data_IF_920610343220
#
_entry.id   IF_920610343220
#
_cell.length_a   1.000
_cell.length_b   1.000
_cell.length_c   1.000
_cell.angle_alpha   90.00
_cell.angle_beta   90.00
_cell.angle_gamma   90.00
#
_symmetry.space_group_name_H-M   'P 1'
#
loop_
_entity.id
_entity.type
_entity.pdbx_description
1 polymer ?
#
# COMPACT_ATOMS: atom_id res chain seq x y z
N UNK A 1 -5.85 -0.92 -21.63
CA UNK A 1 -6.74 -1.38 -20.83
C UNK A 1 -5.97 -2.97 -20.24
N UNK A 2 -6.97 -4.12 -21.19
CA UNK A 2 -6.44 -5.60 -20.30
C UNK A 2 -5.62 -5.79 -20.20
N UNK A 3 -4.38 -5.98 -20.99
CA UNK A 3 -3.07 -6.28 -20.92
C UNK A 3 -2.48 -5.84 -20.06
N UNK A 4 -2.50 -4.30 -19.39
CA UNK A 4 -2.00 -3.63 -17.98
C UNK A 4 -2.57 -4.69 -17.25
N UNK A 5 -4.14 -5.04 -16.78
CA UNK A 5 -4.70 -5.52 -16.03
C UNK A 5 -4.23 -6.91 -16.02
N UNK A 6 -4.38 -7.48 -16.91
CA UNK A 6 -3.81 -9.26 -16.95
C UNK A 6 -2.17 -9.28 -16.40
N UNK A 7 -1.36 -8.17 -16.77
CA UNK A 7 0.13 -7.95 -16.71
C UNK A 7 0.22 -8.06 -15.09
N UNK A 8 -0.59 -6.39 -14.51
CA UNK A 8 -0.60 -6.19 -12.76
C UNK A 8 -0.88 -7.35 -12.41
N UNK A 9 -2.04 -8.20 -12.66
CA UNK A 9 -2.42 -10.12 -11.86
C UNK A 9 -0.83 -10.81 -11.72
N UNK A 10 -0.52 -11.26 -12.59
CA UNK A 10 0.68 -11.93 -13.12
C UNK A 10 1.60 -11.38 -12.13
N UNK A 11 1.91 -10.23 -12.50
CA UNK A 11 3.35 -9.60 -11.45
C UNK A 11 3.24 -9.78 -10.10
N UNK A 12 2.08 -9.06 -9.74
CA UNK A 12 1.66 -9.40 -8.49
C UNK A 12 1.71 -10.71 -7.79
N UNK A 13 1.01 -12.12 -8.35
CA UNK A 13 1.19 -13.23 -7.96
C UNK A 13 2.61 -13.89 -8.14
N UNK A 14 3.41 -13.34 -9.18
CA UNK A 14 4.91 -13.61 -8.90
C UNK A 14 5.86 -13.16 -8.22
N UNK A 15 5.61 -11.92 -8.28
CA UNK A 15 6.30 -11.22 -7.27
C UNK A 15 6.40 -11.63 -5.61
N UNK A 16 4.95 -11.89 -5.11
CA UNK A 16 4.91 -12.35 -3.71
C UNK A 16 5.33 -13.59 -3.51
N UNK A 17 5.01 -14.68 -4.55
CA UNK A 17 5.67 -16.27 -4.86
C UNK A 17 7.09 -16.23 -4.47
N UNK A 18 7.75 -15.18 -5.75
CA UNK A 18 9.59 -14.88 -5.49
C UNK A 18 9.57 -14.15 -3.69
N UNK A 19 8.98 -13.65 -3.55
CA UNK A 19 9.70 -12.99 -2.11
C UNK A 19 9.26 -13.70 -0.73
N UNK A 20 7.93 -14.69 -1.19
CA UNK A 20 8.00 -16.01 0.06
C UNK A 20 8.68 -16.99 -0.12
N UNK A 21 9.37 -17.23 -1.46
CA UNK A 21 10.75 -17.97 -1.69
C UNK A 21 12.07 -17.31 -1.02
N UNK A 22 12.11 -16.08 -1.04
CA UNK A 22 13.35 -15.37 -0.52
C UNK A 22 13.24 -15.55 1.15
N UNK A 23 11.66 -14.98 1.66
CA UNK A 23 11.83 -15.11 3.20
C UNK A 23 12.05 -16.41 3.56
N UNK A 24 12.30 -17.50 2.95
CA UNK A 24 11.92 -19.10 3.59
C UNK A 24 13.65 -19.58 2.90
N UNK A 25 14.09 -19.06 2.01
CA UNK A 25 15.35 -19.47 1.43
C UNK A 25 16.27 -19.11 1.83
N UNK A 26 17.64 -19.43 1.96
CA UNK A 26 18.95 -19.05 2.63
C UNK A 26 19.23 -17.48 2.01
N UNK A 27 18.77 -17.28 0.76
CA UNK A 27 18.82 -16.00 -0.02
C UNK A 27 18.45 -14.66 0.29
N UNK A 28 17.79 -14.93 1.71
CA UNK A 28 17.39 -13.68 2.56
C UNK A 28 18.22 -13.52 3.69
N UNK A 29 19.61 -14.72 4.12
CA UNK A 29 20.42 -14.30 4.81
C UNK A 29 21.90 -13.24 4.45
N UNK A 30 21.87 -13.38 3.31
CA UNK A 30 22.85 -12.29 2.55
C UNK A 30 22.03 -11.50 0.99
N UNK A 31 21.54 -10.51 1.42
CA UNK A 31 20.83 -9.52 1.35
C UNK A 31 21.89 -9.14 0.15
N UNK A 32 23.05 -8.89 0.43
CA UNK A 32 24.00 -7.95 -0.14
C UNK A 32 24.96 -8.36 -1.46
N UNK A 33 24.79 -9.71 -1.48
CA UNK A 33 25.32 -10.66 -2.47
C UNK A 33 24.82 -10.98 -3.29
N UNK A 34 22.98 -10.86 -2.87
CA UNK A 34 22.09 -11.27 -3.61
C UNK A 34 21.73 -9.66 -4.66
N UNK A 35 21.70 -8.69 -4.34
CA UNK A 35 21.61 -7.39 -4.85
C UNK A 35 22.96 -7.27 -6.09
N UNK A 36 24.46 -7.38 -5.43
CA UNK A 36 25.67 -7.91 -6.14
C UNK A 36 25.17 -8.89 -7.65
N UNK A 37 25.16 -9.87 -7.47
CA UNK A 37 24.32 -10.88 -8.47
C UNK A 37 23.32 -10.69 -9.42
N UNK A 38 22.42 -10.17 -9.01
CA UNK A 38 21.23 -9.63 -9.57
C UNK A 38 21.65 -8.53 -10.59
N UNK A 39 22.04 -7.62 -10.07
CA UNK A 39 23.19 -6.19 -10.71
C UNK A 39 23.74 -6.37 -11.36
N UNK A 40 24.71 -8.08 -11.50
CA UNK A 40 26.03 -8.18 -12.49
C UNK A 40 25.28 -9.22 -13.69
N UNK A 41 23.65 -9.77 -13.71
CA UNK A 41 23.17 -10.32 -14.52
C UNK A 41 22.54 -9.56 -15.42
N UNK A 42 21.77 -8.54 -14.88
CA UNK A 42 20.66 -7.92 -15.37
C UNK A 42 21.59 -6.88 -16.10
N UNK A 43 23.17 -6.44 -15.77
CA UNK A 43 23.61 -5.73 -16.69
C UNK A 43 24.36 -6.49 -17.78
N UNK A 44 24.71 -7.94 -17.62
CA UNK A 44 25.34 -8.85 -18.86
C UNK A 44 23.76 -8.80 -19.87
N UNK A 45 22.44 -8.88 -18.94
CA UNK A 45 21.97 -9.24 -20.42
C UNK A 45 21.28 -8.10 -20.83
N UNK A 46 21.04 -7.05 -19.97
CA UNK A 46 20.77 -5.72 -20.53
C UNK A 46 21.76 -4.97 -21.40
N UNK A 47 22.78 -5.23 -21.38
CA UNK A 47 24.09 -4.50 -22.54
C UNK A 47 23.81 -4.76 -24.08
N UNK A 48 23.57 -6.22 -24.62
CA UNK A 48 22.94 -6.12 -26.10
C UNK A 48 22.25 -5.28 -26.32
N UNK A 49 21.01 -5.11 -25.77
CA UNK A 49 19.68 -4.20 -26.59
C UNK A 49 19.87 -2.56 -26.20
N UNK A 50 19.58 -1.96 -27.06
CA UNK A 50 19.45 -0.33 -26.77
C UNK A 50 18.88 0.03 -26.05
N UNK A 51 17.70 -0.59 -26.08
CA UNK A 51 16.62 0.19 -25.25
C UNK A 51 16.96 -0.45 -23.95
N UNK A 52 16.87 -1.54 -23.49
CA UNK A 52 17.14 -2.09 -22.33
C UNK A 52 18.44 -1.14 -21.37
N UNK A 53 19.43 -1.30 -21.88
CA UNK A 53 20.41 -0.13 -21.88
C UNK A 53 20.20 1.74 -21.30
N UNK A 54 19.19 1.81 -21.74
CA UNK A 54 18.68 3.24 -21.60
C UNK A 54 18.01 3.10 -20.24
N UNK A 55 18.07 4.81 -19.54
CA UNK A 55 17.64 4.95 -18.34
C UNK A 55 15.71 5.39 -18.63
N UNK A 56 15.20 4.41 -17.71
CA UNK A 56 13.78 4.26 -17.77
C UNK A 56 13.14 5.51 -17.50
N UNK A 57 13.73 6.77 -16.91
CA UNK A 57 13.16 8.04 -17.86
C UNK A 57 13.16 8.80 -19.03
N UNK A 58 14.26 8.27 -19.79
CA UNK A 58 14.97 8.48 -21.23
C UNK A 58 14.28 7.79 -22.03
N UNK A 59 13.92 6.39 -22.27
CA UNK A 59 13.38 5.63 -22.51
C UNK A 59 11.40 5.93 -22.63
N UNK A 60 11.40 6.20 -21.30
CA UNK A 60 9.45 6.77 -21.41
C UNK A 60 9.61 8.09 -22.15
N UNK A 61 10.19 8.84 -21.95
CA UNK A 61 9.95 9.83 -23.30
C UNK A 61 10.39 9.79 -24.58
N UNK A 62 11.52 8.85 -24.84
CA UNK A 62 11.73 8.53 -26.28
C UNK A 62 10.15 7.78 -26.70
N UNK A 63 10.02 7.11 -26.06
CA UNK A 63 8.55 6.41 -26.12
C UNK A 63 6.96 7.46 -26.55
N UNK A 64 7.37 8.47 -25.75
CA UNK A 64 6.14 9.25 -25.30
C UNK A 64 6.11 10.16 -26.88
N UNK A 65 7.31 10.65 -27.20
CA UNK A 65 7.55 11.64 -28.56
C UNK A 65 7.25 10.67 -29.88
N UNK A 66 6.62 11.73 -30.40
CA UNK A 66 5.90 12.00 -31.09
C UNK A 66 7.07 12.13 -32.69
N UNK A 67 6.71 11.17 -33.42
CA UNK A 67 8.36 11.41 -34.60
C UNK A 67 8.36 12.30 -35.43
N UNK A 68 8.85 13.24 -35.78
CA UNK A 68 9.66 14.85 -36.17
C UNK A 68 10.68 14.59 -37.59
N UNK A 69 10.63 15.01 -38.70
CA UNK A 69 10.88 15.01 -39.76
C UNK A 69 12.23 15.08 -39.34
N UNK A 70 13.18 15.77 -38.21
CA UNK A 70 14.51 15.94 -37.79
C UNK A 70 15.07 14.68 -36.75
N UNK A 71 13.96 14.02 -36.17
CA UNK A 71 14.29 13.15 -35.66
C UNK A 71 14.96 11.85 -35.72
N UNK A 72 16.57 11.65 -35.50
CA UNK A 72 17.45 10.24 -35.81
C UNK A 72 16.97 9.30 -35.17
N UNK A 73 15.78 9.20 -34.65
CA UNK A 73 15.44 7.95 -33.78
C UNK A 73 15.05 7.06 -34.49
N UNK A 74 15.98 5.76 -34.11
CA UNK A 74 15.14 4.60 -34.64
C UNK A 74 14.05 3.96 -34.24
N UNK A 75 13.10 4.72 -33.91
CA UNK A 75 11.18 4.42 -33.85
C UNK A 75 10.75 5.50 -34.96
N UNK A 76 11.62 6.36 -35.61
CA UNK A 76 11.33 7.47 -36.48
C UNK A 76 11.51 6.63 -37.67
N UNK A 77 11.98 5.54 -38.28
CA UNK A 77 13.04 4.76 -39.18
C UNK A 77 11.40 4.67 -39.98
N UNK A 78 11.18 5.60 -40.89
CA UNK A 78 10.15 5.19 -41.91
C UNK A 78 10.73 5.88 -43.28
N UNK A 79 10.22 4.87 -44.01
CA UNK A 79 10.51 4.84 -45.80
C UNK A 79 10.36 5.99 -45.89
N UNK A 80 11.16 6.73 -46.10
CA UNK A 80 11.01 8.21 -47.16
C UNK A 80 10.67 8.36 -48.42
N UNK A 81 9.64 9.18 -49.04
CA UNK A 81 9.13 8.73 -50.63
C UNK A 81 10.27 9.34 -51.03
N UNK A 82 10.67 8.35 -52.56
CA UNK A 82 11.36 8.67 -53.11
C UNK A 82 11.62 10.45 -53.78
N UNK A 83 10.63 11.19 -53.72
CA UNK A 83 9.76 12.30 -54.38
C UNK A 83 10.29 13.32 -53.72
N UNK A 84 10.77 13.82 -52.16
CA UNK A 84 10.19 14.31 -51.41
C UNK A 84 11.43 15.86 -51.14
N UNK A 85 11.86 15.90 -52.51
CA UNK A 85 12.93 17.18 -52.25
C UNK A 85 12.71 18.71 -53.12
N UNK A 86 11.25 18.56 -53.56
CA UNK A 86 11.05 20.04 -54.91
C UNK A 86 9.12 20.51 -54.31
N UNK A 87 8.99 19.88 -53.37
CA UNK A 87 7.03 20.74 -53.33
C UNK A 87 7.19 20.65 -51.81
N UNK A 88 7.16 22.02 -50.87
CA UNK A 88 7.33 22.41 -49.78
C UNK A 88 5.38 22.25 -49.46
N UNK A 89 4.64 21.55 -49.43
CA UNK A 89 3.40 21.37 -49.55
C UNK A 89 3.56 19.88 -48.17
N UNK A 90 3.11 20.20 -46.97
CA UNK A 90 2.39 19.61 -46.28
C UNK A 90 3.76 19.39 -45.16
N UNK A 91 4.07 19.40 -43.81
CA UNK A 91 4.41 19.66 -42.84
C UNK A 91 3.64 18.12 -42.08
N UNK A 92 3.06 17.40 -42.82
CA UNK A 92 2.59 16.02 -42.35
C UNK A 92 3.25 14.60 -42.76
N UNK A 93 4.17 14.03 -41.17
CA UNK A 93 4.57 12.79 -41.15
C UNK A 93 4.29 11.24 -41.72
N UNK A 94 2.86 11.77 -41.29
CA UNK A 94 1.86 10.68 -41.24
C UNK A 94 1.78 10.15 -42.86
N UNK A 95 0.97 8.76 -42.91
CA UNK A 95 1.24 7.99 -44.13
C UNK A 95 2.46 7.36 -45.00
N UNK A 96 3.71 6.75 -43.98
CA UNK A 96 5.00 5.91 -44.53
C UNK A 96 4.66 4.99 -43.99
N UNK A 97 5.13 3.92 -44.97
CA UNK A 97 5.02 2.20 -44.38
C UNK A 97 6.41 2.56 -43.89
N UNK A 98 6.61 1.26 -42.76
CA UNK A 98 7.68 1.02 -42.21
C UNK A 98 8.68 0.74 -42.82
N UNK A 99 9.53 1.32 -42.53
CA UNK A 99 11.18 0.60 -42.96
C UNK A 99 11.64 -0.26 -41.96
N UNK A 100 12.72 -1.03 -42.69
CA UNK A 100 13.54 -1.52 -42.07
C UNK A 100 14.47 -1.65 -40.35
N UNK A 101 14.22 -0.11 -40.79
CA UNK A 101 15.04 0.28 -39.33
C UNK A 101 13.94 0.23 -38.55
N UNK A 102 12.40 0.44 -38.88
CA UNK A 102 11.62 0.51 -37.22
C UNK A 102 11.40 -1.08 -37.13
N UNK A 103 11.16 -2.11 -38.55
CA UNK A 103 10.72 -3.16 -38.27
C UNK A 103 11.81 -3.78 -36.84
N UNK A 104 13.50 -3.70 -36.74
CA UNK A 104 14.34 -3.96 -36.21
C UNK A 104 14.00 -3.25 -34.82
N UNK A 105 13.88 -2.33 -34.83
CA UNK A 105 13.24 -1.59 -33.82
C UNK A 105 11.94 -1.94 -33.28
N UNK A 106 11.37 -2.32 -33.40
CA UNK A 106 10.21 -2.61 -33.19
C UNK A 106 10.80 -4.13 -32.41
N UNK A 107 11.35 -5.46 -33.08
CA UNK A 107 11.41 -6.33 -32.14
C UNK A 107 12.45 -6.14 -31.13
N UNK A 108 13.36 -5.22 -31.07
CA UNK A 108 14.52 -4.82 -30.19
C UNK A 108 13.90 -4.52 -29.09
N UNK A 109 12.19 -3.86 -29.09
CA UNK A 109 11.09 -3.36 -28.13
C UNK A 109 10.53 -4.14 -27.56
N UNK A 110 10.34 -5.54 -27.84
CA UNK A 110 9.71 -6.48 -27.89
C UNK A 110 10.66 -7.53 -27.19
N UNK A 111 11.86 -7.48 -27.46
CA UNK A 111 12.46 -8.26 -26.54
C UNK A 111 13.05 -7.34 -25.34
N UNK A 112 13.09 -5.97 -25.22
CA UNK A 112 13.31 -5.12 -24.16
C UNK A 112 11.83 -5.53 -23.27
N UNK A 113 10.68 -5.80 -23.84
CA UNK A 113 9.43 -5.63 -22.97
C UNK A 113 9.11 -6.77 -22.35
N UNK A 114 9.64 -7.99 -22.76
CA UNK A 114 9.83 -9.29 -21.92
C UNK A 114 11.11 -9.56 -20.88
N UNK A 115 12.27 -8.51 -21.50
CA UNK A 115 13.32 -8.72 -20.08
C UNK A 115 13.10 -7.59 -19.28
N UNK A 116 12.17 -6.40 -19.33
CA UNK A 116 11.79 -5.88 -18.59
C UNK A 116 10.48 -6.35 -17.50
N UNK A 117 9.70 -7.31 -18.03
CA UNK A 117 8.66 -7.70 -17.74
C UNK A 117 8.99 -8.87 -16.19
N UNK A 118 10.31 -9.53 -16.84
CA UNK A 118 10.52 -10.63 -16.34
C UNK A 118 11.53 -10.10 -14.58
N UNK A 119 12.84 -9.20 -15.61
CA UNK A 119 13.52 -8.60 -14.40
C UNK A 119 12.62 -7.44 -13.28
N UNK A 120 11.57 -6.83 -13.70
CA UNK A 120 10.64 -6.31 -12.68
C UNK A 120 10.69 -6.98 -11.63
N UNK A 121 10.20 -8.39 -12.11
CA UNK A 121 9.07 -9.23 -10.90
C UNK A 121 10.38 -9.76 -9.99
N UNK A 122 11.76 -9.67 -10.76
CA UNK A 122 12.85 -10.13 -9.73
C UNK A 122 13.54 -8.95 -8.79
N UNK A 123 13.41 -8.10 -9.02
CA UNK A 123 14.12 -6.88 -8.44
C UNK A 123 13.25 -5.99 -7.28
N UNK A 124 11.55 -6.38 -7.82
CA UNK A 124 11.20 -5.75 -6.48
C UNK A 124 11.00 -6.94 -5.30
N UNK A 125 11.01 -5.98 -4.45
CA UNK A 125 11.39 -6.94 -2.87
C UNK A 125 12.52 -7.09 -2.79
N UNK A 126 13.66 -6.78 -3.12
CA UNK A 126 15.14 -6.79 -2.44
C UNK A 126 15.26 -5.42 -1.06
N UNK A 127 16.58 -5.76 -0.78
CA UNK A 127 16.94 -5.01 0.37
C UNK A 127 17.40 -3.95 -0.24
N UNK A 128 16.64 -3.24 -1.46
CA UNK A 128 16.90 -1.64 -1.92
C UNK A 128 15.82 -1.11 -1.52
N UNK A 129 16.25 0.59 -1.31
CA UNK A 129 15.27 1.68 -1.31
C UNK A 129 14.99 1.50 -2.78
N UNK A 130 14.21 1.42 -3.64
CA UNK A 130 13.26 1.36 -4.99
C UNK A 130 12.27 1.61 -5.00
N UNK A 131 11.48 2.11 -6.40
CA UNK A 131 10.66 2.12 -6.82
C UNK A 131 9.76 1.72 -7.91
N UNK A 132 8.56 1.39 -7.76
CA UNK A 132 7.90 0.38 -8.59
C UNK A 132 7.57 1.57 -9.60
N UNK A 133 7.12 2.26 -9.51
CA UNK A 133 6.44 3.47 -10.57
C UNK A 133 6.96 3.03 -11.95
N UNK A 134 8.24 3.80 -12.20
CA UNK A 134 9.06 4.05 -13.42
C UNK A 134 9.30 2.83 -14.09
N UNK A 135 9.67 1.49 -13.54
CA UNK A 135 9.76 0.16 -14.13
C UNK A 135 8.33 -0.33 -14.98
N UNK A 136 7.33 -0.02 -14.05
CA UNK A 136 5.58 -0.43 -14.37
C UNK A 136 5.22 0.57 -15.68
N UNK A 137 5.98 1.69 -15.67
CA UNK A 137 5.28 2.42 -16.51
C UNK A 137 6.29 2.32 -17.99
N UNK A 138 7.33 2.24 -17.62
CA UNK A 138 7.87 1.91 -19.30
C UNK A 138 8.05 0.69 -19.53
N UNK A 139 7.23 -0.65 -18.91
CA UNK A 139 6.41 -1.59 -19.38
C UNK A 139 5.10 -1.46 -20.29
N UNK A 140 4.48 -0.77 -19.85
CA UNK A 140 3.04 -0.27 -20.33
C UNK A 140 3.57 0.59 -21.31
N UNK A 141 4.15 1.36 -21.85
CA UNK A 141 4.99 2.29 -22.65
C UNK A 141 5.56 1.55 -23.70
N UNK A 142 5.88 0.47 -23.54
CA UNK A 142 6.54 -0.22 -24.32
C UNK A 142 5.44 -1.19 -25.16
N UNK A 143 4.67 -1.77 -24.63
CA UNK A 143 3.63 -2.39 -25.17
C UNK A 143 2.77 -1.34 -25.79
N UNK A 144 2.42 0.01 -25.37
CA UNK A 144 1.59 0.81 -25.75
C UNK A 144 2.14 1.30 -27.23
N UNK A 145 3.52 1.46 -27.23
CA UNK A 145 3.90 2.11 -28.35
C UNK A 145 3.81 0.92 -29.82
N UNK A 146 4.27 -0.34 -28.75
CA UNK A 146 4.21 -1.82 -30.04
C UNK A 146 2.79 -1.78 -30.74
N UNK A 147 1.51 -1.37 -30.02
CA UNK A 147 0.40 -1.48 -30.23
C UNK A 147 0.21 -0.30 -31.19
N UNK A 148 0.44 0.77 -31.06
CA UNK A 148 -0.11 2.44 -31.84
C UNK A 148 0.86 2.07 -32.79
N UNK A 149 2.21 1.27 -32.98
CA UNK A 149 2.90 1.55 -34.73
C UNK A 149 1.95 0.26 -34.97
N UNK A 150 1.71 -0.74 -34.77
CA UNK A 150 0.80 -1.80 -34.84
C UNK A 150 -0.31 -1.60 -35.71
N UNK A 151 -1.47 -0.44 -35.36
CA UNK A 151 -2.72 0.34 -35.05
C UNK A 151 -1.93 1.24 -36.63
N UNK A 152 -1.17 2.09 -36.47
CA UNK A 152 -0.90 2.96 -37.45
C UNK A 152 -0.07 1.81 -38.71
N UNK A 153 0.09 0.89 -38.71
CA UNK A 153 0.44 0.11 -39.99
C UNK A 153 -0.57 -0.53 -40.44
N UNK A 154 -1.55 -1.36 -39.67
CA UNK A 154 -2.64 -1.45 -40.08
C UNK A 154 -3.85 -0.49 -40.94
N UNK A 155 -3.94 0.73 -40.39
CA UNK A 155 -4.81 1.82 -40.87
C UNK A 155 -4.18 2.02 -42.34
N UNK A 156 -2.74 1.99 -42.64
CA UNK A 156 -1.95 2.31 -43.56
C UNK A 156 -2.60 1.35 -45.16
N UNK A 157 -1.96 -0.23 -44.42
CA UNK A 157 -2.53 -1.57 -45.33
C UNK A 157 -3.81 -1.78 -45.69
N UNK A 158 -4.87 -0.97 -44.50
CA UNK A 158 -5.73 -1.76 -44.46
C UNK A 158 -7.31 -0.34 -44.41
N UNK A 159 -7.34 1.12 -45.40
CA UNK A 159 -7.98 1.83 -44.99
C UNK A 159 -9.42 1.68 -45.64
N UNK A 160 -9.81 0.67 -45.59
CA UNK A 160 -11.39 0.43 -46.12
C UNK A 160 -11.88 -0.05 -45.31
N UNK A 161 -11.11 -0.90 -44.19
CA UNK A 161 -12.12 -1.36 -43.21
C UNK A 161 -12.98 -0.70 -42.25
N UNK A 162 -14.03 -1.00 -42.04
CA UNK A 162 -15.18 0.01 -41.35
C UNK A 162 -14.68 0.25 -40.16
N UNK A 163 -13.88 0.18 -39.55
CA UNK A 163 -12.92 1.18 -38.28
C UNK A 163 -12.27 2.30 -38.94
N UNK A 164 -11.66 2.23 -39.49
CA UNK A 164 -10.96 3.58 -40.08
C UNK A 164 -11.57 4.42 -41.33
N UNK A 165 -12.80 3.88 -42.10
CA UNK A 165 -13.04 4.14 -43.55
C UNK A 165 -13.86 5.97 -43.20
N UNK A 166 -14.28 6.29 -41.78
CA UNK A 166 -15.29 7.15 -41.64
C UNK A 166 -14.50 8.19 -40.60
N UNK A 167 -13.25 7.87 -39.92
CA UNK A 167 -12.75 8.37 -38.64
C UNK A 167 -10.81 8.56 -39.35
N UNK A 168 -10.29 7.84 -40.23
CA UNK A 168 -9.14 8.85 -40.51
C UNK A 168 -9.14 9.24 -41.98
N UNK A 169 -9.00 10.58 -42.13
CA UNK A 169 -9.19 11.33 -43.55
C UNK A 169 -7.46 11.21 -43.67
N UNK A 170 -7.27 10.81 -45.04
CA UNK A 170 -5.99 10.83 -45.83
C UNK A 170 -5.54 12.26 -45.60
N UNK A 171 -4.09 11.99 -44.82
CA UNK A 171 -3.39 13.10 -44.95
C UNK A 171 -3.45 14.17 -43.29
N UNK A 172 -4.46 14.04 -42.35
CA UNK A 172 -4.41 13.47 -41.26
C UNK A 172 -3.95 13.08 -40.41
N UNK A 173 -3.74 13.41 -39.19
CA UNK A 173 -2.77 12.66 -38.30
C UNK A 173 -3.55 12.00 -37.48
N UNK A 174 -4.47 10.40 -38.28
CA UNK A 174 -5.16 9.85 -37.38
C UNK A 174 -4.96 9.16 -35.83
N UNK A 175 -3.62 8.57 -36.14
CA UNK A 175 -3.06 7.77 -35.12
C UNK A 175 -1.62 8.24 -35.12
N UNK A 176 -1.28 8.55 -33.58
CA UNK A 176 -0.21 8.58 -33.02
C UNK A 176 0.24 7.54 -31.93
N UNK A 177 1.52 7.02 -32.11
CA UNK A 177 1.56 5.94 -31.18
C UNK A 177 2.09 6.42 -29.97
N UNK A 178 2.62 7.91 -29.42
CA UNK A 178 3.12 8.54 -28.73
C UNK A 178 1.48 8.39 -27.74
N UNK A 179 0.54 8.40 -27.88
CA UNK A 179 -0.91 8.77 -27.24
C UNK A 179 -1.02 7.36 -26.42
N UNK A 180 -0.63 6.12 -27.90
CA UNK A 180 -0.93 4.61 -27.44
C UNK A 180 0.20 4.24 -26.39
N UNK A 181 1.50 4.99 -26.14
CA UNK A 181 2.66 4.26 -25.34
C UNK A 181 2.02 5.08 -24.19
N UNK A 182 1.28 6.57 -23.49
CA UNK A 182 1.41 7.22 -22.62
C UNK A 182 -0.39 6.20 -21.82
N UNK A 183 -0.78 6.15 -22.93
CA UNK A 183 -2.13 5.00 -22.29
C UNK A 183 -1.75 4.12 -21.72
N UNK A 184 -0.66 3.55 -22.32
CA UNK A 184 -0.45 1.86 -21.79
C UNK A 184 0.69 1.86 -20.56
N UNK A 185 1.43 2.95 -20.51
CA UNK A 185 1.93 3.12 -19.31
C UNK A 185 0.96 3.38 -17.98
N UNK A 186 -0.18 4.16 -18.36
CA UNK A 186 -1.29 4.66 -17.33
C UNK A 186 -1.80 3.29 -16.98
N UNK A 187 -2.05 2.29 -17.92
CA UNK A 187 -2.80 0.85 -17.76
C UNK A 187 -2.15 -0.24 -16.87
N UNK A 188 -0.83 -0.10 -17.50
CA UNK A 188 -0.34 -0.69 -16.97
C UNK A 188 0.26 -0.56 -15.49
N UNK A 189 0.87 0.45 -14.84
CA UNK A 189 0.94 1.33 -13.62
C UNK A 189 -0.27 1.21 -12.89
N UNK A 190 -1.68 1.55 -13.22
CA UNK A 190 -2.76 1.43 -12.43
C UNK A 190 -3.06 -0.52 -12.57
N UNK A 191 -2.68 -1.29 -13.20
CA UNK A 191 -3.39 -3.09 -12.95
C UNK A 191 -2.29 -3.02 -11.64
N UNK A 192 -1.09 -2.74 -11.58
CA UNK A 192 -0.26 -3.02 -11.10
C UNK A 192 -0.52 -2.13 -8.88
N UNK A 193 -0.73 -0.85 -9.29
CA UNK A 193 -0.52 0.00 -8.38
C UNK A 193 -2.13 -0.40 -7.91
N UNK A 194 -3.04 -0.46 -8.53
CA UNK A 194 -4.56 -0.51 -8.47
C UNK A 194 -5.14 1.18 -8.07
N UNK A 195 -4.63 1.84 -8.38
CA UNK A 195 -4.53 3.60 -8.27
C UNK A 195 -4.78 3.83 -9.58
N UNK A 196 -6.24 4.77 -8.59
CA UNK A 196 -6.90 5.32 -10.28
C UNK A 196 -6.96 6.82 -10.94
N UNK A 197 -7.83 6.86 -9.56
CA UNK A 197 -7.85 9.00 -9.95
C UNK A 197 -6.48 9.52 -9.93
N UNK A 198 -5.66 9.52 -8.96
CA UNK A 198 -4.30 9.89 -8.85
C UNK A 198 -3.48 9.61 -9.67
N UNK A 199 -3.98 8.32 -10.31
CA UNK A 199 -2.63 8.05 -11.85
C UNK A 199 -3.07 8.72 -12.51
N UNK A 200 -4.28 8.75 -13.25
CA UNK A 200 -4.75 9.98 -14.16
C UNK A 200 -4.28 10.92 -13.90
N UNK A 201 -4.82 11.52 -12.81
CA UNK A 201 -4.30 13.46 -12.77
C UNK A 201 -2.59 13.36 -12.46
N UNK A 202 -2.15 12.64 -12.21
CA UNK A 202 -0.41 12.63 -12.61
C UNK A 202 0.33 12.34 -13.82
N UNK A 203 -0.22 11.51 -14.67
CA UNK A 203 -0.30 11.70 -16.05
C UNK A 203 -0.86 12.20 -17.03
N UNK A 204 -1.82 13.23 -16.71
CA UNK A 204 -2.12 14.06 -17.38
C UNK A 204 -1.24 15.29 -16.95
N UNK A 205 -1.04 15.95 -15.65
CA UNK A 205 0.02 17.13 -15.65
C UNK A 205 1.13 16.85 -15.87
N UNK A 206 1.70 15.48 -15.86
CA UNK A 206 3.15 14.82 -16.71
C UNK A 206 2.68 15.77 -18.48
N UNK A 207 1.88 15.21 -19.00
CA UNK A 207 1.60 15.02 -20.60
C UNK A 207 1.20 16.46 -21.02
N UNK A 208 0.38 17.64 -20.11
CA UNK A 208 0.28 19.12 -20.24
C UNK A 208 -0.92 19.28 -21.17
N UNK A 209 -1.91 17.85 -21.58
CA UNK A 209 -3.08 18.03 -22.50
C UNK A 209 -4.26 17.11 -22.04
N UNK A 210 -5.37 17.82 -21.97
CA UNK A 210 -6.72 17.98 -21.24
C UNK A 210 -7.63 17.38 -22.05
N UNK A 211 -7.14 16.92 -23.48
CA UNK A 211 -8.01 16.18 -24.47
C UNK A 211 -8.37 14.52 -24.13
N UNK A 212 -6.80 13.93 -23.30
CA UNK A 212 -6.50 12.52 -23.32
C UNK A 212 -7.52 12.28 -22.04
N UNK A 213 -7.42 13.03 -21.25
CA UNK A 213 -8.10 12.46 -19.76
C UNK A 213 -8.88 11.28 -20.00
N UNK A 214 -9.70 11.27 -20.74
CA UNK A 214 -11.13 10.56 -21.00
C UNK A 214 -10.82 8.87 -21.46
N UNK A 215 -9.86 8.85 -22.46
CA UNK A 215 -9.26 7.38 -22.84
C UNK A 215 -8.46 6.73 -21.78
N UNK A 216 -7.46 7.50 -21.04
CA UNK A 216 -6.86 7.29 -19.89
C UNK A 216 -7.52 6.78 -18.85
N UNK A 217 -8.58 7.36 -18.65
CA UNK A 217 -9.32 6.89 -17.22
C UNK A 217 -10.41 5.71 -17.86
N UNK A 218 -10.39 5.50 -18.89
CA UNK A 218 -11.09 4.32 -19.36
C UNK A 218 -10.15 2.80 -19.75
N UNK A 219 -9.08 3.35 -20.01
CA UNK A 219 -7.83 2.50 -19.89
C UNK A 219 -7.73 1.77 -18.26
N UNK A 220 -7.60 2.96 -17.97
CA UNK A 220 -6.88 2.54 -16.40
C UNK A 220 -7.93 1.70 -15.52
N UNK A 221 -9.50 2.42 -15.40
CA UNK A 221 -10.17 1.50 -15.02
C UNK A 221 -10.62 0.50 -15.61
N UNK A 222 -10.29 0.02 -17.23
CA UNK A 222 -10.51 -1.47 -17.32
C UNK A 222 -9.52 -2.13 -17.03
N UNK A 223 -7.99 -1.91 -16.85
CA UNK A 223 -6.87 -2.35 -16.56
C UNK A 223 -6.97 -2.99 -15.18
N UNK A 224 -7.70 -2.02 -14.33
CA UNK A 224 -8.08 -2.14 -12.74
C UNK A 224 -9.19 -3.46 -12.50
N UNK A 225 -10.28 -3.46 -13.46
CA UNK A 225 -11.08 -4.32 -13.31
C UNK A 225 -10.57 -6.00 -13.54
N UNK A 226 -10.13 -5.90 -14.67
CA UNK A 226 -9.34 -7.10 -15.40
C UNK A 226 -8.60 -7.55 -14.20
N UNK A 227 -7.96 -6.17 -13.38
CA UNK A 227 -7.06 -7.23 -12.51
C UNK A 227 -7.65 -7.47 -11.35
N UNK A 228 -8.50 -6.75 -10.61
CA UNK A 228 -9.20 -7.11 -9.73
C UNK A 228 -10.17 -8.83 -9.83
N UNK A 229 -10.84 -8.69 -11.07
CA UNK A 229 -11.14 -10.39 -11.23
C UNK A 229 -9.66 -11.50 -10.98
N UNK A 230 -9.02 -10.82 -11.30
CA UNK A 230 -7.34 -12.26 -10.81
C UNK A 230 -7.24 -12.14 -9.47
N UNK A 231 -7.37 -10.94 -8.45
CA UNK A 231 -6.82 -10.55 -6.96
C UNK A 231 -7.46 -9.05 -6.94
N UNK A 232 -8.00 -8.51 -5.45
CA UNK A 232 -8.41 -7.95 -5.24
C UNK A 232 -7.39 -6.88 -4.99
N UNK A 233 -6.16 -7.34 -4.41
CA UNK A 233 -5.37 -6.69 -3.92
C UNK A 233 -4.00 -6.25 -4.87
N UNK A 234 -3.80 -4.95 -4.48
CA UNK A 234 -2.82 -3.80 -4.96
C UNK A 234 -1.28 -4.97 -4.41
N UNK A 235 -0.56 -4.39 -5.33
CA UNK A 235 1.39 -4.64 -4.86
C UNK A 235 1.32 -4.33 -3.33
N UNK A 236 0.86 -3.09 -2.81
CA UNK A 236 1.02 -2.52 -1.76
C UNK A 236 0.95 -3.15 -0.66
N UNK A 237 -0.82 -3.49 -0.83
CA UNK A 237 -1.56 -3.95 -0.01
C UNK A 237 -0.96 -5.70 0.31
N UNK A 238 -0.44 -6.47 -0.79
CA UNK A 238 -0.09 -7.74 -0.26
C UNK A 238 1.10 -7.67 0.08
N UNK A 239 2.14 -6.74 -0.10
CA UNK A 239 3.62 -6.34 0.62
C UNK A 239 3.03 -5.95 2.04
N UNK A 240 1.77 -5.77 2.27
CA UNK A 240 1.94 -5.49 3.86
C UNK A 240 1.06 -6.68 4.52
N UNK A 241 0.51 -7.33 3.68
CA UNK A 241 0.16 -8.75 4.32
C UNK A 241 1.39 -9.76 4.23
N UNK A 242 2.21 -9.56 3.52
CA UNK A 242 3.26 -10.65 3.29
C UNK A 242 4.53 -10.06 4.39
N UNK A 243 4.49 -9.00 5.17
CA UNK A 243 5.21 -8.80 5.91
C UNK A 243 4.09 -8.53 7.33
N UNK A 244 3.37 -9.28 7.73
CA UNK A 244 2.34 -9.11 8.75
C UNK A 244 2.41 -8.12 9.57
N UNK A 245 2.13 -7.22 9.25
CA UNK A 245 1.89 -5.51 9.45
C UNK A 245 0.37 -5.33 9.62
N UNK A 246 -0.18 -4.85 10.74
CA UNK A 246 -1.75 -4.83 10.88
C UNK A 246 -1.99 -3.84 10.76
N UNK A 247 -2.43 -4.12 9.59
CA UNK A 247 -3.56 -3.00 8.82
C UNK A 247 -4.80 -3.23 8.49
N UNK A 248 -5.73 -2.71 8.71
CA UNK A 248 -6.98 -3.00 8.71
C UNK A 248 -7.40 -1.68 7.21
N UNK A 249 -7.54 -1.93 6.16
CA UNK A 249 -8.32 -1.86 5.18
C UNK A 249 -9.84 -1.07 5.23
N UNK A 250 -9.56 -0.16 4.40
CA UNK A 250 -11.02 0.42 4.42
C UNK A 250 -12.11 0.10 3.87
N UNK A 251 -11.82 -0.62 3.07
CA UNK A 251 -12.76 -1.15 1.68
C UNK A 251 -13.21 -2.69 2.21
N UNK A 252 -12.99 -3.16 3.30
CA UNK A 252 -13.36 -4.43 3.36
C UNK A 252 -14.85 -4.10 4.68
N UNK A 253 -15.77 -4.22 3.58
CA UNK A 253 -17.01 -4.47 4.27
C UNK A 253 -17.36 -5.50 5.04
N UNK A 254 -17.91 -5.37 6.50
CA UNK A 254 -18.15 -6.16 7.50
C UNK A 254 -19.44 -7.14 7.22
N UNK A 255 -19.38 -7.76 6.60
CA UNK A 255 -20.50 -9.15 6.40
C UNK A 255 -20.96 -9.72 7.80
N UNK A 256 -19.99 -9.85 8.07
CA UNK A 256 -20.69 -10.46 9.78
C UNK A 256 -21.10 -9.67 10.74
N UNK A 257 -22.44 -10.80 10.85
CA UNK A 257 -23.12 -10.16 12.40
C UNK A 257 -22.10 -10.35 14.19
N UNK A 258 -20.98 -10.25 14.02
CA UNK A 258 -20.26 -10.45 15.51
C UNK A 258 -20.24 -9.14 15.90
N UNK A 259 -20.64 -9.40 17.71
CA UNK A 259 -20.73 -8.26 18.64
C UNK A 259 -19.28 -8.28 19.06
N UNK A 260 -19.07 -6.88 19.76
CA UNK A 260 -17.71 -6.39 20.27
C UNK A 260 -17.65 -7.22 21.52
N UNK A 261 -18.35 -8.05 22.31
CA UNK A 261 -18.14 -9.30 22.96
C UNK A 261 -17.66 -10.37 22.50
N UNK A 262 -17.87 -10.96 21.48
CA UNK A 262 -17.15 -12.00 20.88
C UNK A 262 -15.41 -11.34 20.37
N UNK A 263 -15.10 -9.85 20.46
CA UNK A 263 -13.83 -9.62 20.04
C UNK A 263 -13.00 -9.63 20.98
N UNK A 264 -13.42 -9.15 22.20
CA UNK A 264 -12.33 -8.16 23.20
C UNK A 264 -11.69 -9.27 23.93
N UNK A 265 -11.04 -9.05 24.81
CA UNK A 265 -10.15 -9.01 25.34
C UNK A 265 -10.13 -8.66 27.04
N UNK A 266 -10.36 -9.67 27.97
CA UNK A 266 -10.17 -11.00 28.20
C UNK A 266 -11.40 -12.01 27.06
N UNK A 267 -10.87 -12.63 26.73
CA UNK A 267 -12.13 -13.78 26.29
C UNK A 267 -12.36 -14.96 27.45
N UNK A 268 -13.13 -16.12 27.12
CA UNK A 268 -13.60 -17.07 28.50
C UNK A 268 -12.04 -18.31 28.44
N UNK A 269 -11.62 -17.90 29.48
CA UNK A 269 -10.49 -18.75 29.59
C UNK A 269 -9.19 -18.28 29.37
N UNK A 270 -9.44 -16.50 29.31
CA UNK A 270 -7.93 -16.00 29.05
C UNK A 270 -8.08 -15.45 30.44
N UNK A 271 -6.33 -15.14 31.14
CA UNK A 271 -6.60 -14.30 32.15
C UNK A 271 -6.88 -13.09 32.61
N UNK A 272 -7.11 -12.85 33.25
CA UNK A 272 -8.21 -11.37 34.08
C UNK A 272 -7.33 -10.57 33.57
N UNK A 273 -8.03 -8.82 33.15
CA UNK A 273 -7.56 -7.97 32.74
C UNK A 273 -7.29 -7.18 33.90
N UNK A 274 -5.88 -7.11 33.61
CA UNK A 274 -5.18 -6.70 34.25
C UNK A 274 -5.53 -5.20 34.80
N UNK A 275 -5.97 -4.14 36.06
CA UNK A 275 -6.98 -3.24 36.06
C UNK A 275 -6.03 -2.36 37.03
N UNK A 276 -6.02 -0.85 37.27
CA UNK A 276 -5.73 -0.54 38.26
C UNK A 276 -6.91 -0.01 39.05
N UNK A 277 -6.58 0.20 40.11
CA UNK A 277 -7.76 0.55 41.13
C UNK A 277 -7.41 2.50 41.41
N UNK A 278 -8.97 2.78 41.57
CA UNK A 278 -9.02 4.36 41.99
C UNK A 278 -8.22 4.83 42.97
N UNK A 279 -8.05 4.03 44.08
CA UNK A 279 -7.68 4.36 45.65
C UNK A 279 -7.20 3.32 45.99
N UNK A 280 -7.38 2.37 45.80
CA UNK A 280 -6.59 1.06 46.86
C UNK A 280 -5.30 0.46 46.77
N UNK A 281 -4.89 0.49 45.34
CA UNK A 281 -3.33 -0.15 45.05
C UNK A 281 -2.12 0.92 45.91
N UNK A 282 -1.45 -0.10 46.01
CA UNK A 282 0.27 0.78 46.50
C UNK A 282 1.17 0.89 45.75
N UNK A 283 2.04 1.70 45.57
CA UNK A 283 3.19 1.84 44.45
C UNK A 283 3.65 0.64 43.60
N UNK A 284 3.99 -0.54 45.55
CA UNK A 284 4.53 -1.40 44.98
C UNK A 284 3.60 -2.64 43.81
N UNK A 285 2.28 -2.53 44.24
CA UNK A 285 1.49 -3.09 43.32
C UNK A 285 1.38 -3.11 42.10
N UNK A 286 1.35 -1.20 42.01
CA UNK A 286 1.00 -0.57 40.40
C UNK A 286 2.42 -1.08 39.94
N UNK A 287 3.50 -0.90 40.35
CA UNK A 287 4.79 -1.32 39.56
C UNK A 287 4.59 -3.14 39.47
N UNK A 288 4.39 -3.91 40.45
CA UNK A 288 4.63 -5.19 39.97
C UNK A 288 3.57 -5.56 38.71
N UNK A 289 2.24 -4.84 38.87
CA UNK A 289 0.99 -5.49 38.02
C UNK A 289 1.84 -4.71 35.64
N UNK A 290 2.92 -3.54 36.14
CA UNK A 290 3.68 -3.15 35.61
C UNK A 290 4.69 -4.55 34.87
N UNK A 291 5.24 -4.89 35.69
CA UNK A 291 6.64 -5.61 35.59
C UNK A 291 6.28 -6.97 35.01
N UNK A 292 5.03 -7.70 35.87
CA UNK A 292 4.21 -8.56 34.99
C UNK A 292 3.49 -8.90 34.03
N UNK A 293 3.04 -7.66 33.18
CA UNK A 293 2.86 -7.36 31.93
C UNK A 293 3.62 -6.65 31.10
N UNK A 294 3.35 -6.84 29.83
CA UNK A 294 3.63 -6.33 28.82
C UNK A 294 2.59 -4.98 28.17
N UNK A 295 1.95 -4.74 28.99
CA UNK A 295 0.90 -3.62 28.08
C UNK A 295 1.27 -2.62 27.94
N UNK A 296 0.63 -2.15 26.97
CA UNK A 296 0.96 -0.47 26.78
C UNK A 296 0.12 0.56 27.67
N UNK A 297 -0.96 -0.17 28.68
CA UNK A 297 -1.71 0.68 29.15
C UNK A 297 -2.36 0.45 30.08
N UNK A 298 -3.38 0.30 30.85
CA UNK A 298 -4.28 -0.03 31.84
C UNK A 298 -5.50 0.48 32.00
N UNK A 299 -7.06 0.39 32.14
CA UNK A 299 -7.97 1.01 32.69
C UNK A 299 -8.02 0.89 34.22
N UNK A 300 -8.58 2.19 34.75
CA UNK A 300 -8.55 2.27 36.04
C UNK A 300 -10.12 2.25 36.47
N UNK A 301 -10.22 1.30 37.36
CA UNK A 301 -11.75 0.87 37.97
C UNK A 301 -12.20 1.01 38.79
N UNK A 302 -12.80 1.87 39.71
CA UNK A 302 -13.39 1.97 40.86
C UNK A 302 -12.57 1.33 42.21
N UNK A 303 -13.09 -0.10 41.94
CA UNK A 303 -13.01 -1.07 42.63
C UNK A 303 -12.77 -2.60 42.18
N UNK A 304 -12.01 -3.36 42.96
CA UNK A 304 -11.99 -4.67 42.13
C UNK A 304 -13.05 -5.64 42.22
N UNK A 305 -14.49 -4.82 42.87
CA UNK A 305 -15.49 -5.42 43.02
C UNK A 305 -16.41 -4.94 42.02
N UNK A 306 -16.19 -3.64 42.41
CA UNK A 306 -17.23 -2.69 41.46
C UNK A 306 -16.97 -2.64 39.95
N UNK A 307 -15.65 -3.28 39.55
CA UNK A 307 -15.05 -2.89 38.04
C UNK A 307 -15.87 -1.82 37.21
N UNK A 308 -16.09 -0.75 37.84
CA UNK A 308 -16.73 0.57 37.42
C UNK A 308 -15.80 1.04 36.37
N UNK A 309 -15.49 1.56 35.35
CA UNK A 309 -14.79 2.38 34.33
C UNK A 309 -14.70 3.77 34.70
N UNK A 310 -13.26 4.43 35.33
CA UNK A 310 -12.99 5.83 35.95
C UNK A 310 -12.50 6.58 34.29
N UNK A 311 -11.08 5.74 34.01
CA UNK A 311 -10.21 6.23 33.43
C UNK A 311 -9.46 5.17 32.24
N UNK A 312 -8.49 5.66 31.57
CA UNK A 312 -7.32 4.68 31.14
C UNK A 312 -5.90 5.83 31.05
N UNK A 313 -4.58 5.11 31.64
CA UNK A 313 -3.40 5.15 32.01
C UNK A 313 -2.72 4.64 31.10
N UNK A 314 -1.86 5.16 30.69
CA UNK A 314 -0.36 4.68 29.33
C UNK A 314 0.54 4.12 30.52
N UNK A 315 1.32 3.15 30.19
CA UNK A 315 2.06 2.58 30.56
C UNK A 315 3.43 3.36 31.27
N UNK A 316 3.96 4.23 30.18
CA UNK A 316 4.91 5.24 29.76
C UNK A 316 4.61 6.13 30.44
N UNK A 317 3.43 6.89 30.71
CA UNK A 317 3.48 8.11 31.66
C UNK A 317 2.87 7.41 33.03
N UNK A 318 2.37 6.44 33.64
CA UNK A 318 2.65 6.10 34.88
C UNK A 318 4.30 5.31 35.24
N UNK A 319 5.18 5.08 34.64
CA UNK A 319 6.26 4.59 35.32
C UNK A 319 7.38 6.08 35.09
N UNK A 320 7.22 6.82 34.18
CA UNK A 320 7.64 8.32 34.42
C UNK A 320 7.30 9.41 35.93
N UNK A 321 5.67 9.07 35.99
CA UNK A 321 5.35 9.86 37.32
C UNK A 321 5.93 9.23 38.19
N UNK A 322 5.77 7.38 38.29
CA UNK A 322 6.71 7.36 39.68
C UNK A 322 7.80 7.38 40.10
N UNK A 323 9.00 7.33 38.66
CA UNK A 323 10.24 7.23 38.90
C UNK A 323 10.42 9.03 38.72
N UNK A 324 9.83 10.43 38.77
CA UNK A 324 9.43 11.17 39.47
C UNK A 324 9.40 11.66 40.41
N UNK A 325 8.18 10.75 41.03
CA UNK A 325 7.76 11.17 42.26
C UNK A 325 8.77 10.81 43.62
N UNK A 326 9.19 9.36 42.93
CA UNK A 326 10.69 9.29 44.07
C UNK A 326 11.86 9.90 44.38
N UNK A 327 12.04 10.64 43.24
CA UNK A 327 12.81 11.66 43.43
C UNK A 327 12.64 12.90 43.59
N UNK A 328 11.19 13.48 43.42
CA UNK A 328 10.64 14.73 43.59
C UNK A 328 10.07 14.83 44.79
N UNK A 329 9.43 13.91 45.44
CA UNK A 329 8.72 14.17 46.63
C UNK A 329 9.18 13.20 47.78
N UNK A 330 9.50 14.43 49.19
CA UNK A 330 10.20 13.44 50.04
C UNK A 330 8.75 12.81 50.67
N UNK A 331 9.54 11.46 51.11
CA UNK A 331 8.25 10.08 51.85
C UNK A 331 7.48 9.56 50.93
N UNK A 332 7.95 9.35 49.78
CA UNK A 332 6.76 8.64 48.53
C UNK A 332 7.72 7.22 48.35
N UNK A 333 6.71 6.37 49.50
CA UNK A 333 7.69 5.06 49.39
C UNK A 333 7.00 3.73 48.41
N UNK A 334 7.04 2.55 48.52
CA UNK A 334 6.54 1.61 47.92
C UNK A 334 5.39 1.42 48.21
N UNK A 335 5.34 1.58 49.60
CA UNK A 335 3.32 1.09 50.66
C UNK A 335 2.98 2.88 50.63
N UNK A 336 3.34 3.69 49.96
CA UNK A 336 2.61 4.77 49.34
C UNK A 336 1.21 4.28 48.44
N UNK A 337 -0.32 4.63 48.75
CA UNK A 337 -1.53 4.81 48.28
C UNK A 337 -1.41 5.52 46.59
N UNK A 338 -1.53 4.49 45.68
CA UNK A 338 -1.86 5.40 44.47
C UNK A 338 -3.14 5.66 44.44
N UNK A 339 -3.58 7.30 44.17
CA UNK A 339 -4.65 7.68 44.09
C UNK A 339 -4.60 8.84 42.94
N UNK A 340 -6.08 8.00 41.76
CA UNK A 340 -6.47 9.12 41.14
C UNK A 340 -7.69 9.71 40.72
N UNK A 341 -7.89 10.53 41.97
CA UNK A 341 -8.97 11.04 42.25
C UNK A 341 -8.27 12.57 42.67
N UNK A 342 -8.78 13.59 42.55
CA UNK A 342 -9.03 15.17 42.83
C UNK A 342 -8.83 15.07 44.96
N UNK A 343 -9.67 14.31 45.42
CA UNK A 343 -9.74 14.03 47.08
C UNK A 343 -9.04 12.84 47.32
N UNK A 344 -8.10 12.88 48.03
CA UNK A 344 -7.47 11.70 48.92
C UNK A 344 -8.46 11.52 49.37
N UNK A 345 -8.48 9.87 50.25
CA UNK A 345 -8.80 9.45 51.10
C UNK A 345 -8.30 9.89 52.38
N UNK A 346 -8.77 10.18 53.68
CA UNK A 346 -8.04 10.36 54.87
C UNK A 346 -7.45 9.62 55.32
N UNK A 347 -5.91 9.46 55.32
CA UNK A 347 -5.14 8.44 56.02
C UNK A 347 -4.68 8.78 57.21
N UNK A 348 -4.87 7.62 57.58
CA UNK A 348 -4.25 7.74 59.55
C UNK A 348 -2.90 8.74 59.40
N UNK A 349 -2.26 9.40 60.58
CA UNK A 349 -1.53 10.35 60.47
C UNK A 349 -0.57 9.56 60.41
N UNK A 350 -0.39 8.10 60.64
CA UNK A 350 0.87 7.48 60.52
C UNK A 350 1.28 6.67 59.19
N UNK A 351 0.50 7.10 58.67
CA UNK A 351 0.68 6.73 56.52
C UNK A 351 1.42 7.29 55.70
N UNK A 352 2.07 7.08 54.88
CA UNK A 352 3.05 7.20 53.92
C UNK A 352 2.28 8.46 53.22
N UNK A 353 3.09 9.49 52.59
CA UNK A 353 1.89 10.44 51.65
C UNK A 353 1.25 9.68 50.37
N UNK A 354 0.33 9.63 49.71
CA UNK A 354 -0.30 9.57 48.90
C UNK A 354 0.11 9.60 47.88
N UNK A 355 0.54 9.20 46.69
CA UNK A 355 0.82 9.45 45.23
C UNK A 355 -0.26 9.31 44.17
N UNK A 356 -0.49 11.30 44.10
CA UNK A 356 -1.38 11.46 43.25
C UNK A 356 -1.35 11.43 41.85
N UNK A 357 -2.13 10.57 40.98
CA UNK A 357 -1.96 10.58 39.69
C UNK A 357 -2.92 10.65 38.65
N UNK A 358 -3.77 11.29 39.07
CA UNK A 358 -5.14 11.33 38.61
C UNK A 358 -4.29 12.63 37.01
N UNK A 359 -3.65 13.58 37.13
CA UNK A 359 -3.26 14.34 35.97
C UNK A 359 -2.55 13.24 35.00
N UNK A 360 -2.28 12.49 34.67
CA UNK A 360 -1.98 10.95 33.67
C UNK A 360 -3.08 10.16 33.07
N UNK A 361 -4.58 10.72 34.12
CA UNK A 361 -4.95 9.48 33.73
C UNK A 361 -5.96 10.52 32.59
N UNK A 362 -6.46 9.84 31.19
CA UNK A 362 -7.72 9.95 30.42
C UNK A 362 -8.98 9.65 31.28
N UNK A 363 -9.53 10.82 31.21
CA UNK A 363 -10.94 10.53 31.88
C UNK A 363 -12.14 10.11 31.09
N UNK A 364 -11.60 9.93 29.68
CA UNK A 364 -12.86 9.99 28.77
C UNK A 364 -12.47 9.00 27.78
N UNK A 365 -11.66 7.82 27.97
CA UNK A 365 -11.41 6.47 26.56
C UNK A 365 -12.57 6.84 26.05
N UNK A 366 -12.54 5.80 24.86
CA UNK A 366 -13.50 5.70 24.13
C UNK A 366 -14.37 4.52 24.61
N UNK A 367 -15.02 4.27 25.01
CA UNK A 367 -16.32 3.26 25.21
C UNK A 367 -17.03 2.67 24.25
N UNK A 368 -17.12 1.37 23.75
CA UNK A 368 -18.39 0.60 23.37
C UNK A 368 -19.46 -0.27 24.68
N UNK A 369 -20.14 -0.46 24.02
CA UNK A 369 -20.97 -1.31 24.99
C UNK A 369 -20.78 -2.97 24.17
N UNK A 370 -21.14 -3.58 24.90
CA UNK A 370 -20.77 -5.71 24.53
C UNK A 370 -21.98 -5.62 23.34
N UNK A 371 -22.83 -5.34 23.52
CA UNK A 371 -23.86 -5.49 21.97
C UNK A 371 -23.67 -4.07 20.37
N UNK A 372 -22.25 -3.81 20.33
CA UNK A 372 -22.26 -3.08 19.62
C UNK A 372 -21.93 -3.88 18.53
N UNK A 373 -22.19 -3.79 16.92
CA UNK A 373 -21.95 -4.70 16.28
C UNK A 373 -20.62 -4.37 15.68
N UNK A 374 -19.77 -4.88 15.23
CA UNK A 374 -18.21 -5.22 15.09
C UNK A 374 -18.38 -4.33 13.79
N UNK A 375 -19.11 -3.79 12.31
CA UNK A 375 -18.95 -3.30 11.71
C UNK A 375 -18.92 -1.40 11.94
N UNK A 376 -19.61 -1.44 12.84
CA UNK A 376 -19.78 0.20 14.18
C UNK A 376 -18.54 0.09 14.42
N UNK A 377 -17.88 -0.86 15.13
CA UNK A 377 -16.68 -0.68 16.05
C UNK A 377 -15.57 -0.85 15.05
N UNK A 378 -15.25 -1.66 14.00
CA UNK A 378 -14.36 -1.49 12.90
C UNK A 378 -13.98 0.33 12.17
N UNK A 379 -15.26 0.45 11.88
CA UNK A 379 -15.31 1.74 11.56
C UNK A 379 -15.55 2.87 12.62
N UNK A 380 -15.58 3.14 14.18
CA UNK A 380 -15.13 4.06 14.39
C UNK A 380 -13.40 3.59 14.68
N UNK A 381 -12.96 2.72 14.45
CA UNK A 381 -11.16 2.32 14.98
C UNK A 381 -10.61 3.14 13.14
N UNK A 382 -11.16 2.79 11.85
CA UNK A 382 -11.02 3.41 11.08
C UNK A 382 -11.21 4.71 10.66
N UNK A 383 -12.32 5.75 11.25
CA UNK A 383 -12.25 6.81 11.51
C UNK A 383 -11.72 7.74 12.13
N UNK A 384 -11.79 7.12 13.60
CA UNK A 384 -11.07 8.05 14.35
C UNK A 384 -10.04 7.27 14.76
N UNK A 385 -9.39 6.99 14.43
CA UNK A 385 -7.36 6.25 14.65
C UNK A 385 -7.68 5.46 15.58
N UNK A 386 -8.43 5.03 16.62
CA UNK A 386 -8.17 4.83 17.65
C UNK A 386 -6.52 3.16 18.01
N UNK A 387 -6.27 3.67 18.93
CA UNK A 387 -5.28 2.37 19.21
C UNK A 387 -6.02 1.28 19.73
N UNK A 388 -7.00 1.94 20.69
CA UNK A 388 -7.84 0.98 21.65
C UNK A 388 -8.98 1.43 22.01
N UNK A 389 -10.24 0.24 22.32
CA UNK A 389 -11.47 1.03 22.82
C UNK A 389 -11.76 -0.50 24.29
N UNK A 390 -12.26 0.69 24.99
CA UNK A 390 -12.82 -0.19 26.30
C UNK A 390 -14.43 -0.65 26.06
N UNK A 391 -14.69 -2.06 26.45
CA UNK A 391 -15.54 -2.81 26.14
C UNK A 391 -16.60 -2.42 27.66
N UNK A 392 -17.86 -1.84 27.78
CA UNK A 392 -18.26 -1.34 28.74
C UNK A 392 -19.78 -2.23 29.31
N UNK A 393 -20.25 -2.95 29.62
CA UNK A 393 -22.02 -3.09 30.10
C UNK A 393 -22.42 -2.28 31.35
N UNK A 394 -23.61 -1.72 31.12
CA UNK A 394 -23.95 0.01 32.02
C UNK A 394 -22.24 0.13 33.21
N UNK A 395 -21.85 0.85 32.31
CA UNK A 395 -20.78 1.38 33.13
C UNK A 395 -19.73 0.66 33.77
N UNK A 396 -19.69 -0.62 33.88
CA UNK A 396 -18.76 -2.13 34.26
C UNK A 396 -17.99 -2.07 33.00
N UNK A 397 -16.95 -2.22 33.22
CA UNK A 397 -15.51 -2.93 32.31
C UNK A 397 -15.44 -3.87 32.23
N UNK A 398 -15.64 -4.74 31.04
CA UNK A 398 -15.58 -5.99 30.49
C UNK A 398 -14.26 -6.45 30.07
N UNK A 399 -13.56 -5.80 28.91
CA UNK A 399 -12.70 -5.69 27.95
C UNK A 399 -12.21 -5.19 27.48
N UNK A 400 -11.89 -5.14 26.78
CA UNK A 400 -10.58 -4.15 25.79
C UNK A 400 -10.81 -4.81 24.56
N UNK A 401 -11.06 -4.22 23.12
CA UNK A 401 -10.19 -4.44 21.93
C UNK A 401 -9.49 -3.54 21.16
N UNK A 402 -8.28 -4.16 20.73
CA UNK A 402 -7.23 -3.28 19.70
C UNK A 402 -7.19 -3.76 18.35
N UNK A 403 -6.37 -2.84 17.89
CA UNK A 403 -6.29 -3.21 16.49
C UNK A 403 -5.96 -4.37 16.10
N UNK A 404 -4.86 -5.25 16.71
CA UNK A 404 -4.50 -6.52 16.62
C UNK A 404 -5.95 -7.54 17.18
N UNK A 405 -7.01 -7.28 17.58
CA UNK A 405 -7.77 -8.40 18.20
C UNK A 405 -9.03 -8.45 16.83
N UNK A 406 -8.97 -7.28 16.42
CA UNK A 406 -10.17 -6.96 15.45
C UNK A 406 -9.32 -7.88 13.94
N UNK A 407 -8.44 -7.57 13.66
CA UNK A 407 -7.34 -8.24 12.90
C UNK A 407 -7.41 -9.71 12.70
N UNK A 408 -7.34 -10.28 14.19
CA UNK A 408 -7.39 -11.65 14.69
C UNK A 408 -8.61 -12.07 14.34
N UNK A 409 -9.54 -11.93 14.69
CA UNK A 409 -10.99 -11.74 14.41
C UNK A 409 -11.13 -12.23 13.32
N UNK A 410 -10.79 -11.31 12.31
CA UNK A 410 -11.39 -11.36 10.83
C UNK A 410 -10.15 -12.18 10.16
N UNK A 411 -9.90 -12.51 10.52
CA UNK A 411 -8.63 -13.67 9.88
C UNK A 411 -9.40 -14.99 10.67
N UNK A 412 -9.49 -15.35 11.84
CA UNK A 412 -10.43 -16.65 11.96
C UNK A 412 -11.79 -16.79 11.39
N UNK A 413 -12.08 -15.41 11.17
CA UNK A 413 -13.88 -15.63 9.91
C UNK A 413 -13.38 -16.00 8.78
N UNK A 414 -12.54 -15.71 8.20
CA UNK A 414 -11.79 -15.54 6.65
C UNK A 414 -11.15 -16.89 6.67
N UNK A 415 -11.56 -17.97 7.74
CA UNK A 415 -10.77 -19.39 7.52
C UNK A 415 -9.07 -19.55 7.04
N UNK A 416 -8.54 -18.52 7.53
CA UNK A 416 -7.11 -18.01 7.41
C UNK A 416 -5.95 -18.72 9.19
N UNK A 417 -5.42 -19.16 9.34
CA UNK A 417 -4.97 -19.53 10.52
C UNK A 417 -4.25 -18.36 11.11
N UNK A 418 -5.27 -18.27 11.92
CA UNK A 418 -4.87 -16.97 13.10
C UNK A 418 -3.08 -16.41 13.65
N UNK A 419 -2.53 -17.40 14.01
CA UNK A 419 -0.83 -17.78 14.15
C UNK A 419 -0.41 -17.27 12.90
N UNK A 420 -1.06 -17.33 11.37
CA UNK A 420 -0.13 -16.85 10.15
C UNK A 420 0.03 -15.22 9.99
N UNK A 421 -0.92 -14.76 10.78
CA UNK A 421 -0.67 -13.49 11.37
C UNK A 421 0.13 -12.89 12.66
N UNK A 422 1.50 -13.66 12.42
CA UNK A 422 1.82 -13.41 13.65
C UNK A 422 2.64 -11.63 13.31
N UNK A 423 2.14 -10.80 13.75
CA UNK A 423 2.62 -9.57 14.07
C UNK A 423 3.81 -9.16 14.85
N UNK A 424 4.74 -9.22 14.29
CA UNK A 424 6.49 -8.79 15.04
C UNK A 424 6.12 -7.32 15.42
#
# INVERSE_FOLDING_TARGET
GIFGGLWGALFIRANIAWCRRRKTTRLGHYPVIEVLVVAALTALIAYPNSYTRMSGSELISELFNDCSLLDSSQLCGYKQPVNASETGVGNSLADRPAGEGLYTALWQLALALIFKMLITVITFGMKVPSGLFIPSMAVGAIAGRLLGVGMEQLAYYKHDWLIFRGWCSPGADCITPGLYAMVGAAACLGGVTRMTVSLVVIMFELTGGLEYIVPLMAATMTSKWVADAFGREGIYEAHIRLNGYPFLEAKEEFEHSSLAVDVMRPRRGDPALAVLTQDSMTVEEVETVVDSTHYSGFPVVVSQESQRLVGFVLRRDLLISIDNARKRQDGVVSTSQVVFTEHAPTQPPEAPPPLRLRGIMDLSPFTVTDHTPMDITVDIFRKLGLRQCLVTHNGRLLGIITKKDILKHMAQIANRDPDSILFN
#
